data_IF_164364663259
#
_entry.id   IF_164364663259
#
_cell.length_a   1.000
_cell.length_b   1.000
_cell.length_c   1.000
_cell.angle_alpha   90.00
_cell.angle_beta   90.00
_cell.angle_gamma   90.00
#
_symmetry.space_group_name_H-M   'P 1'
#
loop_
_entity.id
_entity.type
_entity.pdbx_description
1 polymer ?
#
# COMPACT_ATOMS: atom_id res chain seq x y z
N UNK A 1 -1.56 0.66 -17.76
CA UNK A 1 -1.70 -0.49 -17.17
C UNK A 1 -0.51 -1.80 -17.86
N UNK A 2 -0.01 -1.80 -18.94
CA UNK A 2 1.33 -2.31 -20.09
C UNK A 2 2.47 -2.01 -18.52
N UNK A 3 2.77 -1.44 -18.57
CA UNK A 3 3.95 -0.89 -17.32
C UNK A 3 3.91 -1.40 -16.60
N UNK A 4 2.61 -1.85 -15.78
CA UNK A 4 2.30 -2.17 -14.20
C UNK A 4 2.63 -3.36 -14.34
N UNK A 5 2.90 -4.48 -15.90
CA UNK A 5 2.66 -5.81 -15.72
C UNK A 5 3.83 -6.04 -16.62
N UNK A 6 4.90 -5.54 -16.08
CA UNK A 6 6.53 -5.84 -17.26
C UNK A 6 7.27 -6.40 -16.64
N UNK A 7 8.04 -7.35 -17.24
CA UNK A 7 8.37 -8.71 -16.75
C UNK A 7 9.68 -8.41 -15.88
N UNK A 8 10.00 -7.48 -15.56
CA UNK A 8 10.93 -6.62 -14.55
C UNK A 8 10.58 -6.82 -13.48
N UNK A 9 9.44 -6.41 -13.16
CA UNK A 9 8.43 -5.94 -11.84
C UNK A 9 8.71 -7.12 -10.82
N UNK A 10 8.77 -8.26 -11.28
CA UNK A 10 9.24 -9.70 -10.07
C UNK A 10 10.10 -9.42 -9.51
N UNK A 11 11.19 -9.19 -10.52
CA UNK A 11 12.62 -9.09 -9.76
C UNK A 11 12.76 -7.59 -8.91
N UNK A 12 12.29 -6.00 -8.74
CA UNK A 12 12.49 -5.23 -9.23
C UNK A 12 12.03 -4.80 -7.94
N UNK A 13 10.56 -5.40 -7.43
CA UNK A 13 10.20 -5.27 -6.43
C UNK A 13 9.82 -6.68 -5.17
N UNK A 14 10.31 -7.92 -5.92
CA UNK A 14 10.32 -8.80 -4.52
C UNK A 14 8.69 -8.80 -4.45
N UNK A 15 7.75 -8.96 -5.19
CA UNK A 15 6.42 -8.67 -4.70
C UNK A 15 5.77 -9.70 -3.43
N UNK A 16 6.39 -11.24 -3.62
CA UNK A 16 6.50 -12.02 -2.84
C UNK A 16 6.76 -12.30 -1.38
N UNK A 17 7.92 -12.05 -1.80
CA UNK A 17 8.29 -11.25 -0.22
C UNK A 17 7.91 -9.79 0.31
N UNK A 18 8.12 -8.98 0.30
CA UNK A 18 7.00 -7.94 0.55
C UNK A 18 5.50 -8.39 1.00
N UNK A 19 4.68 -8.92 0.45
CA UNK A 19 3.88 -9.76 1.35
C UNK A 19 4.05 -10.69 1.86
N UNK A 20 4.99 -11.51 1.86
CA UNK A 20 5.52 -12.29 3.55
C UNK A 20 5.90 -11.46 4.17
N UNK A 21 6.65 -10.41 4.19
CA UNK A 21 7.49 -9.33 5.34
C UNK A 21 6.00 -9.12 5.69
N UNK A 22 5.04 -8.63 5.80
CA UNK A 22 3.68 -7.52 6.20
C UNK A 22 3.58 -8.74 7.65
N UNK A 23 3.35 -9.63 7.64
CA UNK A 23 3.29 -10.55 8.57
C UNK A 23 1.82 -10.14 9.09
N UNK A 24 0.98 -10.56 7.85
CA UNK A 24 -0.50 -10.77 8.16
C UNK A 24 -1.49 -12.02 9.13
N UNK A 25 -2.13 -11.80 9.77
CA UNK A 25 -2.67 -13.05 10.21
C UNK A 25 -4.16 -13.24 9.20
N UNK A 26 -4.93 -14.45 9.01
CA UNK A 26 -5.09 -15.01 7.87
C UNK A 26 -6.85 -14.21 8.12
N UNK A 27 -7.49 -13.38 9.21
CA UNK A 27 -8.18 -12.90 9.49
C UNK A 27 -8.64 -10.84 9.37
N UNK A 28 -7.10 -10.63 8.86
CA UNK A 28 -7.12 -9.19 8.43
C UNK A 28 -7.33 -8.57 7.48
N UNK A 29 -7.91 -7.31 7.66
CA UNK A 29 -8.16 -6.38 6.69
C UNK A 29 -7.73 -5.68 6.48
N UNK A 30 -7.14 -5.60 5.00
CA UNK A 30 -5.67 -4.91 4.45
C UNK A 30 -6.13 -4.34 3.36
N UNK A 31 -6.22 -2.87 3.72
CA UNK A 31 -6.06 -1.41 2.26
C UNK A 31 -4.83 -1.17 1.56
N UNK A 32 -5.38 -1.94 0.10
CA UNK A 32 -3.91 -1.97 -0.95
C UNK A 32 -4.38 -0.39 -1.63
N UNK A 33 -3.87 0.46 -1.10
CA UNK A 33 -3.90 2.05 -1.68
C UNK A 33 -3.26 2.50 -2.96
N UNK A 34 -3.71 2.96 -3.97
CA UNK A 34 -3.11 2.84 -5.06
C UNK A 34 -3.28 1.28 -5.89
N UNK A 35 -4.10 0.69 -5.68
CA UNK A 35 -4.57 -0.99 -6.26
C UNK A 35 -3.87 -1.21 -7.37
N UNK A 36 -4.24 -0.19 -8.49
CA UNK A 36 -3.79 -0.47 -10.04
C UNK A 36 -4.70 -1.38 -10.56
N UNK A 37 -4.24 -2.53 -11.25
CA UNK A 37 -4.75 -3.75 -11.92
C UNK A 37 -4.44 -4.81 -10.69
N UNK A 38 -4.66 -4.35 -9.50
CA UNK A 38 -4.37 -5.52 -8.28
C UNK A 38 -3.76 -6.28 -8.35
N UNK A 39 -1.85 -5.83 -8.61
CA UNK A 39 -0.43 -6.74 -8.50
C UNK A 39 -0.32 -6.84 -7.03
N UNK A 40 -0.54 -6.27 -6.12
CA UNK A 40 -0.54 -6.86 -4.59
C UNK A 40 -1.43 -7.32 -4.31
N UNK A 41 -2.90 -6.16 -4.33
CA UNK A 41 -4.45 -6.62 -4.08
C UNK A 41 -4.22 -8.53 -4.08
N UNK A 42 -4.23 -9.34 -5.14
CA UNK A 42 -4.27 -10.44 -5.30
C UNK A 42 -3.49 -11.42 -4.65
N UNK A 43 -1.98 -10.77 -4.07
CA UNK A 43 -1.27 -11.92 -3.17
C UNK A 43 -1.52 -11.38 -1.86
N UNK A 44 -2.15 -10.47 -1.36
CA UNK A 44 -2.26 -10.49 0.11
C UNK A 44 -3.42 -10.84 0.48
N UNK A 45 -4.43 -11.01 -0.74
CA UNK A 45 -6.15 -11.51 -0.85
C UNK A 45 -5.61 -13.19 -0.27
N UNK A 46 -4.63 -14.15 -0.78
CA UNK A 46 -4.63 -15.44 -0.67
C UNK A 46 -3.47 -15.59 0.84
N UNK A 47 -3.00 -14.43 1.07
CA UNK A 47 -2.15 -14.41 3.06
C UNK A 47 -3.91 -14.25 3.77
N UNK A 48 -4.57 -13.57 3.25
CA UNK A 48 -5.84 -13.07 4.28
C UNK A 48 -7.25 -13.98 4.05
N UNK A 49 -7.28 -15.21 3.74
CA UNK A 49 -8.32 -16.11 3.41
C UNK A 49 -9.76 -15.99 4.29
N UNK A 50 -9.47 -15.44 5.08
CA UNK A 50 -10.40 -15.51 6.35
C UNK A 50 -11.03 -14.25 6.48
N UNK A 51 -9.99 -13.00 6.00
CA UNK A 51 -10.09 -11.90 5.93
C UNK A 51 -10.34 -10.92 4.83
N UNK A 52 -9.95 -9.65 4.18
CA UNK A 52 -10.34 -9.40 3.01
C UNK A 52 -9.15 -8.43 2.60
N UNK A 53 -9.42 -7.91 1.26
CA UNK A 53 -8.74 -6.67 0.71
C UNK A 53 -9.32 -5.26 0.30
N UNK A 54 -9.26 -4.81 0.39
CA UNK A 54 -9.94 -3.48 -0.22
C UNK A 54 -8.97 -2.72 -1.05
N UNK A 55 -9.00 -3.04 -2.20
CA UNK A 55 -8.54 -2.67 -3.45
C UNK A 55 -8.76 -1.07 -3.54
N UNK A 56 -8.10 -0.04 -3.15
CA UNK A 56 -8.78 1.18 -3.25
C UNK A 56 -7.83 2.00 -4.26
N UNK A 57 -8.80 2.81 -5.83
CA UNK A 57 -7.89 3.20 -6.51
C UNK A 57 -9.31 4.52 -7.17
N UNK A 58 -8.44 5.26 -7.41
CA UNK A 58 -8.97 6.58 -8.07
C UNK A 58 -9.77 6.03 -9.14
N UNK A 59 -9.06 5.24 -10.03
CA UNK A 59 -9.62 5.34 -11.53
C UNK A 59 -10.26 4.12 -11.51
N UNK A 60 -11.63 3.86 -12.05
CA UNK A 60 -12.59 3.25 -12.10
C UNK A 60 -12.58 1.85 -13.25
N UNK A 61 -11.75 2.47 -14.28
CA UNK A 61 -11.07 1.28 -14.99
C UNK A 61 -10.33 -0.05 -14.49
N UNK A 62 -9.56 0.87 -13.19
CA UNK A 62 -8.68 0.04 -12.50
C UNK A 62 -9.07 -1.07 -11.31
N UNK A 63 -10.32 -0.62 -10.79
CA UNK A 63 -11.59 -1.29 -10.28
C UNK A 63 -11.99 -2.32 -11.16
N UNK A 64 -12.40 -2.14 -12.28
CA UNK A 64 -13.09 -2.64 -13.47
C UNK A 64 -12.33 -3.75 -13.53
N UNK A 65 -10.98 -3.61 -13.72
CA UNK A 65 -9.66 -4.74 -13.99
C UNK A 65 -9.59 -5.88 -13.09
N UNK A 66 -9.39 -5.34 -12.36
CA UNK A 66 -9.80 -6.06 -10.55
C UNK A 66 -10.44 -7.12 -10.50
N UNK A 67 -12.25 -6.62 -10.07
CA UNK A 67 -13.07 -7.55 -10.43
C UNK A 67 -13.45 -8.47 -11.91
N UNK A 68 -12.83 -8.39 -13.09
CA UNK A 68 -12.61 -9.32 -13.84
C UNK A 68 -11.77 -10.35 -13.81
N UNK A 69 -10.67 -10.00 -12.94
CA UNK A 69 -9.94 -11.26 -12.63
C UNK A 69 -10.16 -11.48 -11.28
N UNK A 70 -10.66 -11.32 -10.44
CA UNK A 70 -11.75 -12.17 -9.48
C UNK A 70 -12.29 -12.87 -9.83
N UNK A 71 -13.02 -12.81 -10.69
CA UNK A 71 -14.49 -13.54 -11.39
C UNK A 71 -13.62 -14.54 -12.24
N UNK A 72 -12.74 -14.44 -13.17
CA UNK A 72 -11.69 -15.29 -14.08
C UNK A 72 -11.06 -16.33 -13.15
N UNK A 73 -9.63 -15.62 -11.88
CA UNK A 73 -9.21 -16.80 -10.94
C UNK A 73 -10.13 -17.19 -9.78
N UNK A 74 -11.23 -16.67 -9.67
CA UNK A 74 -12.49 -17.89 -8.94
C UNK A 74 -12.11 -16.42 -7.16
N UNK A 75 -11.15 -15.42 -7.16
CA UNK A 75 -11.79 -14.96 -6.16
C UNK A 75 -12.36 -14.13 -5.20
N UNK A 76 -12.56 -14.44 -4.06
CA UNK A 76 -14.05 -13.73 -3.70
C UNK A 76 -13.81 -12.72 -2.32
N UNK A 77 -12.67 -12.44 -2.07
CA UNK A 77 -12.09 -11.90 -0.68
C UNK A 77 -11.50 -10.49 -1.53
N UNK A 78 -11.46 -10.22 -2.40
CA UNK A 78 -10.88 -8.75 -2.38
C UNK A 78 -12.47 -7.94 -2.92
N UNK A 79 -12.49 -6.73 -2.36
CA UNK A 79 -13.31 -5.51 -2.76
C UNK A 79 -13.13 -4.02 -3.22
N UNK A 80 -13.08 -3.68 -4.58
CA UNK A 80 -12.98 -2.82 -5.25
C UNK A 80 -13.39 -1.09 -4.06
N UNK A 81 -12.55 -0.45 -3.51
CA UNK A 81 -12.68 0.79 -3.05
C UNK A 81 -13.08 1.85 -4.22
N UNK A 82 -13.86 2.87 -4.42
CA UNK A 82 -13.61 3.88 -5.17
C UNK A 82 -12.88 5.54 -4.16
N UNK A 83 -11.88 5.66 -4.88
CA UNK A 83 -11.62 6.92 -3.42
C UNK A 83 -10.81 7.60 -4.36
N UNK A 84 -10.98 9.03 -3.85
CA UNK A 84 -10.76 10.25 -4.57
C UNK A 84 -9.38 10.80 -4.50
N UNK A 85 -9.14 11.94 -4.64
CA UNK A 85 -7.57 12.60 -4.47
C UNK A 85 -7.70 13.04 -3.45
N UNK A 86 -7.65 13.13 -2.41
CA UNK A 86 -8.24 13.29 -1.01
C UNK A 86 -9.05 12.82 -0.13
N UNK A 87 -9.16 11.31 -0.15
CA UNK A 87 -10.15 10.28 0.82
C UNK A 87 -10.40 9.11 -0.06
N UNK A 88 -9.49 8.12 0.55
CA UNK A 88 -9.41 6.67 0.51
C UNK A 88 -10.82 5.96 0.48
N UNK A 89 -12.01 6.56 0.79
CA UNK A 89 -13.22 6.19 1.39
C UNK A 89 -13.31 4.73 2.68
N UNK A 90 -12.05 4.93 3.18
CA UNK A 90 -12.68 3.92 3.99
C UNK A 90 -12.85 3.44 5.21
N UNK A 91 -13.98 3.22 5.91
CA UNK A 91 -14.52 3.28 7.20
C UNK A 91 -13.72 3.44 8.53
N UNK A 92 -13.58 4.32 9.52
CA UNK A 92 -12.77 4.83 10.60
C UNK A 92 -13.19 3.25 11.04
N UNK A 93 -11.52 2.50 11.67
CA UNK A 93 -11.20 1.67 12.58
C UNK A 93 -11.52 0.16 11.80
N UNK A 94 -11.76 0.24 10.76
CA UNK A 94 -12.01 -0.82 9.81
C UNK A 94 -11.04 -1.62 9.50
N UNK A 95 -9.56 -1.34 9.30
CA UNK A 95 -8.38 -1.51 8.55
C UNK A 95 -7.13 -2.38 9.76
N UNK A 96 -6.43 -3.33 9.23
CA UNK A 96 -5.45 -4.20 10.38
C UNK A 96 -4.22 -3.53 10.02
N UNK A 97 -4.23 -3.51 8.53
CA UNK A 97 -2.88 -3.01 8.07
C UNK A 97 -3.70 -2.04 6.65
N UNK A 98 -2.78 -1.17 6.02
CA UNK A 98 -2.72 -0.71 4.87
C UNK A 98 -1.17 -0.93 4.04
N UNK A 99 -1.16 -0.84 2.51
CA UNK A 99 -0.13 -0.83 2.12
C UNK A 99 0.14 0.08 0.82
N UNK A 100 0.91 0.74 0.58
CA UNK A 100 1.44 1.77 -0.79
C UNK A 100 2.57 1.15 -0.74
N UNK A 101 2.54 0.87 -2.48
CA UNK A 101 3.62 0.64 -3.49
C UNK A 101 4.06 1.77 -4.40
N UNK A 102 4.50 2.64 -4.72
CA UNK A 102 5.33 3.22 -5.49
C UNK A 102 3.71 4.87 -5.81
N UNK A 103 3.11 5.06 -4.47
CA UNK A 103 2.21 5.62 -4.80
C UNK A 103 2.12 7.02 -4.30
N UNK A 104 2.73 6.90 -2.85
CA UNK A 104 2.59 8.06 -1.97
C UNK A 104 2.95 9.52 -2.23
N UNK A 105 4.30 9.52 -2.91
CA UNK A 105 4.89 10.08 -4.27
C UNK A 105 3.90 10.74 -5.34
N UNK A 106 2.94 10.18 -5.65
CA UNK A 106 1.79 10.47 -6.49
C UNK A 106 0.54 11.21 -5.82
N UNK A 107 0.52 11.15 -4.63
CA UNK A 107 -0.47 11.99 -4.10
C UNK A 107 -0.64 13.49 -4.00
N UNK A 108 -1.81 13.91 -4.76
CA UNK A 108 -1.65 15.55 -4.88
C UNK A 108 -2.63 16.02 -3.67
N UNK A 109 -3.29 15.03 -2.42
CA UNK A 109 -3.69 15.40 -1.14
C UNK A 109 -2.95 14.64 -0.42
N UNK A 110 -1.71 14.76 -0.02
CA UNK A 110 -1.16 13.51 0.74
C UNK A 110 -1.41 13.90 1.95
N UNK A 111 -1.32 15.12 3.25
CA UNK A 111 -2.22 15.55 4.47
C UNK A 111 -3.12 14.31 4.65
N UNK A 112 -4.51 14.94 3.56
CA UNK A 112 -5.54 14.27 3.74
C UNK A 112 -5.43 12.95 3.38
N UNK A 113 -4.92 12.19 2.36
CA UNK A 113 -5.58 10.95 1.96
C UNK A 113 -4.71 10.03 3.53
N UNK A 114 -3.51 10.77 3.88
CA UNK A 114 -2.58 9.76 5.13
C UNK A 114 -3.58 9.81 6.27
N UNK A 115 -4.40 10.78 6.50
CA UNK A 115 -5.16 11.40 7.78
C UNK A 115 -6.64 10.10 7.60
N UNK A 116 -6.85 10.45 6.03
CA UNK A 116 -8.46 9.25 6.07
C UNK A 116 -7.37 7.98 6.36
N UNK A 117 -6.60 7.04 5.92
CA UNK A 117 -5.98 6.15 6.27
C UNK A 117 -5.41 5.45 7.42
N UNK A 118 -5.42 6.88 8.49
CA UNK A 118 -4.79 6.40 9.56
C UNK A 118 -6.20 6.38 10.57
N UNK A 119 -6.96 7.63 10.19
CA UNK A 119 -8.33 7.05 10.52
C UNK A 119 -9.18 5.90 10.29
N UNK A 120 -8.87 5.42 9.30
CA UNK A 120 -9.12 3.84 8.66
C UNK A 120 -8.58 2.47 9.58
N UNK A 121 -7.33 2.84 10.25
CA UNK A 121 -6.17 2.16 11.07
C UNK A 121 -6.75 1.84 12.36
N UNK A 122 -7.15 0.73 12.92
CA UNK A 122 -7.12 0.16 13.93
C UNK A 122 -6.15 0.65 14.65
N UNK A 123 -6.24 1.08 16.21
CA UNK A 123 -4.87 1.13 17.24
C UNK A 123 -3.75 -0.05 16.81
N UNK A 124 -2.87 -0.43 16.70
CA UNK A 124 -1.89 -1.26 16.63
C UNK A 124 -1.35 -1.84 15.45
N UNK A 125 -2.82 -1.35 14.33
CA UNK A 125 -2.65 -1.38 12.92
C UNK A 125 -1.60 -0.94 12.20
N UNK A 126 -1.15 -1.07 10.99
CA UNK A 126 0.38 -0.97 10.55
C UNK A 126 0.08 -0.44 9.01
N UNK A 127 0.80 0.84 8.71
CA UNK A 127 1.18 1.00 7.51
C UNK A 127 2.21 0.50 7.20
N UNK A 128 2.25 0.21 5.73
CA UNK A 128 3.46 -0.24 4.80
C UNK A 128 3.57 0.54 4.00
N UNK A 129 5.14 1.06 3.58
CA UNK A 129 4.84 1.97 2.82
C UNK A 129 6.04 1.87 2.25
N UNK A 130 6.27 1.88 0.41
CA UNK A 130 7.33 1.31 -0.28
C UNK A 130 7.47 2.35 -1.11
N UNK A 131 8.39 3.40 -1.38
CA UNK A 131 9.12 4.44 -2.14
C UNK A 131 9.91 4.30 -2.91
N UNK A 132 10.79 4.53 -3.90
CA UNK A 132 12.23 4.10 -4.24
C UNK A 132 13.17 5.05 -3.25
N UNK A 133 14.62 4.37 -3.17
CA UNK A 133 15.15 4.93 -2.62
C UNK A 133 15.37 6.86 -2.81
N UNK A 134 15.38 7.65 -2.28
CA UNK A 134 15.69 8.94 -2.49
C UNK A 134 17.53 9.04 -2.05
N UNK A 135 18.18 8.50 -1.22
CA UNK A 135 19.61 8.41 -0.84
C UNK A 135 20.45 7.61 -1.48
N UNK A 136 19.92 7.11 -2.38
CA UNK A 136 20.67 6.37 -3.79
C UNK A 136 20.69 6.61 -4.79
N UNK A 137 21.72 7.89 -5.36
CA UNK A 137 21.65 7.77 -6.82
C UNK A 137 21.88 7.03 -7.82
N UNK A 138 22.11 6.04 -7.86
CA UNK A 138 22.04 4.85 -8.47
C UNK A 138 20.65 3.91 -9.12
N UNK A 139 19.69 4.19 -8.18
CA UNK A 139 18.33 3.78 -8.17
C UNK A 139 17.92 4.20 -9.64
N UNK A 140 17.40 3.63 -11.25
CA UNK A 140 17.27 4.42 -12.17
C UNK A 140 15.83 4.68 -12.05
N UNK A 141 15.33 5.39 -11.35
CA UNK A 141 14.33 5.97 -11.29
C UNK A 141 13.94 7.57 -10.94
N UNK A 142 13.33 8.49 -11.24
CA UNK A 142 13.84 10.18 -11.73
C UNK A 142 13.61 10.31 -10.27
N UNK A 143 14.42 11.69 -9.95
CA UNK A 143 13.87 12.36 -8.82
C UNK A 143 12.73 12.19 -7.85
N UNK A 144 11.86 12.69 -8.70
CA UNK A 144 10.56 12.90 -8.28
C UNK A 144 9.80 12.00 -7.31
N UNK A 145 10.19 10.79 -7.92
CA UNK A 145 9.29 9.65 -7.79
C UNK A 145 10.68 8.95 -6.59
N UNK A 146 11.13 9.61 -6.33
CA UNK A 146 12.18 9.01 -5.24
C UNK A 146 11.73 9.83 -3.79
N UNK A 147 11.52 8.94 -2.21
CA UNK A 147 11.19 9.69 -1.19
C UNK A 147 12.63 9.31 -0.10
N UNK A 148 13.29 10.21 0.54
CA UNK A 148 14.03 9.72 1.43
C UNK A 148 13.54 9.35 2.88
N UNK A 149 14.17 7.99 3.43
CA UNK A 149 13.44 8.11 4.64
C UNK A 149 13.05 8.98 5.92
N UNK A 150 13.95 9.83 6.03
CA UNK A 150 14.35 11.04 6.69
C UNK A 150 12.43 11.60 6.46
N UNK A 151 12.19 12.08 5.28
CA UNK A 151 11.07 12.99 4.56
C UNK A 151 9.90 12.12 4.96
N UNK A 152 9.81 10.75 4.93
CA UNK A 152 8.69 10.17 5.33
C UNK A 152 8.60 9.38 6.57
N UNK A 153 9.34 9.57 7.28
CA UNK A 153 8.97 9.29 8.98
C UNK A 153 9.04 11.06 9.43
N UNK A 154 8.86 11.75 9.01
CA UNK A 154 9.11 13.14 9.59
C UNK A 154 7.30 13.51 8.72
N UNK A 155 7.07 13.12 7.50
CA UNK A 155 5.35 13.07 7.35
C UNK A 155 4.82 12.21 8.03
N UNK A 156 4.63 10.97 7.94
CA UNK A 156 4.35 9.80 9.12
C UNK A 156 4.04 10.72 10.39
N UNK A 157 4.82 11.48 10.93
CA UNK A 157 4.78 11.20 12.23
C UNK A 157 3.78 12.66 12.48
N UNK A 158 3.51 13.24 11.85
CA UNK A 158 2.40 14.24 11.79
C UNK A 158 1.27 13.29 12.05
N UNK A 159 0.64 12.04 11.98
CA UNK A 159 -0.41 12.02 11.96
C UNK A 159 -0.36 10.55 13.33
N UNK A 160 0.90 11.18 14.00
CA UNK A 160 0.92 10.44 15.36
C UNK A 160 1.21 8.78 14.56
N UNK A 161 1.37 8.40 13.90
CA UNK A 161 2.37 6.85 13.25
C UNK A 161 3.58 7.20 13.60
N UNK A 162 3.54 6.08 14.42
CA UNK A 162 4.82 5.47 14.89
C UNK A 162 5.73 4.65 13.86
N UNK A 163 7.41 5.35 13.42
CA UNK A 163 8.08 4.43 12.62
C UNK A 163 8.31 3.23 13.50
N UNK A 164 8.24 2.00 13.36
CA UNK A 164 8.74 0.66 14.07
C UNK A 164 9.51 0.22 13.10
N UNK A 165 10.17 0.20 11.73
CA UNK A 165 10.94 -0.59 10.81
C UNK A 165 11.08 0.30 9.53
N UNK A 166 12.66 -0.18 9.10
CA UNK A 166 12.34 -0.19 7.66
C UNK A 166 13.22 -1.77 6.82
N UNK A 167 12.53 -2.26 6.37
CA UNK A 167 12.94 -3.44 5.44
C UNK A 167 13.59 -3.34 4.51
N UNK A 168 15.04 -3.38 4.61
CA UNK A 168 15.99 -2.95 3.58
C UNK A 168 16.36 -4.49 2.50
N UNK A 169 15.44 -5.34 2.25
CA UNK A 169 15.53 -6.13 1.21
C UNK A 169 15.69 -6.27 -0.49
N UNK A 170 14.85 -5.05 -0.49
CA UNK A 170 14.28 -4.45 -1.94
C UNK A 170 15.43 -3.70 -2.44
N UNK A 171 15.88 -3.98 -4.03
CA UNK A 171 16.98 -3.10 -4.33
C UNK A 171 16.83 -2.01 -4.43
N UNK A 172 15.91 -1.49 -4.73
CA UNK A 172 15.53 -0.01 -4.85
C UNK A 172 14.98 0.69 -4.10
N UNK A 173 13.89 0.16 -3.27
CA UNK A 173 13.01 0.74 -2.51
C UNK A 173 13.45 0.58 -1.09
N UNK A 174 12.59 1.51 0.08
CA UNK A 174 12.61 1.41 1.56
C UNK A 174 11.01 0.20 1.55
N UNK A 175 11.45 -0.28 2.25
CA UNK A 175 9.51 -0.98 2.70
C UNK A 175 9.55 -0.30 4.27
N UNK A 176 8.80 0.78 4.69
CA UNK A 176 9.03 1.39 5.54
C UNK A 176 7.49 0.83 6.58
N UNK A 177 7.73 0.52 8.05
CA UNK A 177 6.80 0.21 8.38
C UNK A 177 6.75 1.11 9.74
N UNK A 178 4.94 1.68 9.61
CA UNK A 178 4.37 2.83 10.88
C UNK A 178 3.15 2.08 11.47
N UNK A 179 3.08 1.75 12.78
CA UNK A 179 2.16 1.75 13.64
C UNK A 179 1.20 2.76 14.12
N UNK A 180 -0.04 2.38 14.04
CA UNK A 180 -0.97 3.38 14.66
C UNK A 180 -0.62 3.32 16.40
N UNK A 181 -0.29 4.14 17.38
CA UNK A 181 0.02 3.72 18.26
C UNK A 181 -1.45 4.49 19.36
N UNK A 182 -2.12 5.51 19.27
CA UNK A 182 -3.50 5.78 19.81
C UNK A 182 -4.56 5.75 18.86
N UNK A 183 -6.45 6.23 19.51
CA UNK A 183 -6.69 6.89 18.26
C UNK A 183 -6.56 8.06 18.47
N UNK A 184 -7.21 8.51 17.59
CA UNK A 184 -7.32 9.76 16.94
C UNK A 184 -8.00 11.09 18.15
#
# INVERSE_FOLDING_TARGET
AGWLNRPGRIQEEMPDEVVANMGLDPDHVVADIGAGSGYFSFRIAKLVPEGKVLAVDIQPEMLAIIEQRMAADGVTNIEGVMGTVDDPNLPPNSIDAAIMVDAYHEFDHPFEMIDGINDALRVGGRLFLLEYRGEDDSVPIRPLHKMTEEQVVKEMGVFGLEWTDTLDFLPWQHMMVFTKVSAN
#
